data_IF_917716736599
#
_entry.id   IF_917716736599
#
_cell.length_a   1.000
_cell.length_b   1.000
_cell.length_c   1.000
_cell.angle_alpha   90.00
_cell.angle_beta   90.00
_cell.angle_gamma   90.00
#
_symmetry.space_group_name_H-M   'P 1'
#
loop_
_entity.id
_entity.type
_entity.pdbx_description
1 polymer ?
#
# COMPACT_ATOMS: atom_id res chain seq x y z
N UNK A 1 15.94 -4.14 12.39
CA UNK A 1 16.76 -4.48 11.67
C UNK A 1 16.05 -5.07 10.78
N UNK A 2 15.53 -4.34 9.38
CA UNK A 2 15.53 -4.95 8.10
C UNK A 2 16.47 -5.83 7.40
N UNK A 3 16.26 -6.96 7.50
CA UNK A 3 16.97 -7.82 6.48
C UNK A 3 16.65 -7.51 5.21
N UNK A 4 17.73 -7.84 4.36
CA UNK A 4 17.57 -8.05 3.06
C UNK A 4 16.61 -8.90 2.60
N UNK A 5 14.91 -8.30 1.66
CA UNK A 5 14.08 -9.04 1.30
C UNK A 5 14.01 -8.88 -0.56
N UNK A 6 14.29 -10.29 -0.97
CA UNK A 6 13.88 -10.52 -2.48
C UNK A 6 12.85 -9.96 -2.99
N UNK A 7 12.78 -8.53 -3.61
CA UNK A 7 11.39 -8.46 -4.31
C UNK A 7 10.68 -8.92 -5.21
N UNK A 8 11.56 -10.27 -5.34
CA UNK A 8 10.61 -11.01 -6.45
C UNK A 8 10.27 -12.36 -6.09
N UNK A 9 10.96 -12.45 -4.26
CA UNK A 9 10.69 -13.35 -3.84
C UNK A 9 9.51 -13.79 -3.09
N UNK A 10 8.48 -15.12 -3.24
CA UNK A 10 7.22 -15.01 -3.16
C UNK A 10 7.20 -14.86 -1.45
N UNK A 11 6.88 -13.89 -0.81
CA UNK A 11 6.24 -13.59 1.04
C UNK A 11 6.16 -15.20 1.48
N UNK A 12 6.30 -15.59 2.95
CA UNK A 12 6.10 -16.54 3.19
C UNK A 12 4.67 -16.05 3.99
N UNK A 13 3.52 -17.52 3.94
CA UNK A 13 2.61 -17.00 4.71
C UNK A 13 2.12 -16.20 5.65
N UNK A 14 3.20 -16.75 6.91
CA UNK A 14 2.98 -15.86 8.11
C UNK A 14 3.35 -14.20 7.57
N UNK A 15 4.21 -13.65 6.99
CA UNK A 15 4.36 -12.29 6.05
C UNK A 15 2.61 -11.74 5.69
N UNK A 16 2.30 -12.42 4.82
CA UNK A 16 0.90 -12.48 4.24
C UNK A 16 0.14 -12.25 5.61
N UNK A 17 -0.25 -13.29 6.11
CA UNK A 17 -1.11 -13.38 7.12
C UNK A 17 -1.13 -12.14 7.80
N UNK A 18 0.01 -12.03 8.72
CA UNK A 18 0.42 -10.23 9.33
C UNK A 18 -0.11 -9.03 8.50
N UNK A 19 0.59 -9.28 7.20
CA UNK A 19 0.19 -8.03 6.33
C UNK A 19 -1.39 -7.74 6.38
N UNK A 20 -2.17 -8.79 6.23
CA UNK A 20 -3.17 -8.83 6.10
C UNK A 20 -4.53 -7.73 7.58
N UNK A 21 -3.71 -8.64 8.27
CA UNK A 21 -4.00 -8.60 9.63
C UNK A 21 -4.23 -6.82 9.98
N UNK A 22 -2.43 -6.28 9.97
CA UNK A 22 -2.43 -5.05 10.04
C UNK A 22 -3.57 -4.43 8.99
N UNK A 23 -3.29 -4.46 7.77
CA UNK A 23 -4.07 -3.90 6.36
C UNK A 23 -6.02 -3.93 7.42
N UNK A 24 -6.36 -4.84 8.21
CA UNK A 24 -7.85 -4.97 8.44
C UNK A 24 -7.99 -3.91 9.70
N UNK A 25 -6.85 -4.19 10.55
CA UNK A 25 -6.97 -3.02 11.90
C UNK A 25 -7.08 -1.32 10.84
N UNK A 26 -6.32 -1.46 10.41
CA UNK A 26 -5.93 0.47 9.40
C UNK A 26 -7.56 0.28 8.93
N UNK A 27 -8.15 -0.44 8.35
CA UNK A 27 -9.21 -0.20 7.73
C UNK A 27 -10.61 -0.08 9.23
N UNK A 28 -10.59 -0.92 10.51
CA UNK A 28 -11.23 -0.80 11.39
C UNK A 28 -11.46 0.45 12.32
N UNK A 29 -9.96 0.64 11.84
CA UNK A 29 -9.44 2.41 12.71
C UNK A 29 -9.81 3.48 11.49
N UNK A 30 -10.90 3.20 10.56
CA UNK A 30 -10.77 4.49 9.43
C UNK A 30 -9.41 5.09 8.72
N UNK A 31 -8.76 4.38 8.86
CA UNK A 31 -7.40 5.32 7.80
C UNK A 31 -7.19 4.00 6.99
N UNK A 32 -8.51 4.51 5.84
CA UNK A 32 -8.42 3.82 4.64
C UNK A 32 -8.52 5.42 3.44
N UNK A 33 -8.49 5.05 2.52
CA UNK A 33 -8.32 5.77 1.29
C UNK A 33 -9.85 6.20 0.66
N UNK A 34 -10.76 6.99 -0.05
CA UNK A 34 -11.49 7.38 -1.13
C UNK A 34 -11.04 6.26 -2.23
N UNK A 35 -11.74 5.37 -3.24
CA UNK A 35 -11.41 4.75 -4.19
C UNK A 35 -10.52 5.74 -5.33
N UNK A 36 -12.30 6.76 -5.25
CA UNK A 36 -11.92 7.79 -6.72
C UNK A 36 -10.60 8.37 -6.27
N UNK A 37 -10.11 8.67 -5.00
CA UNK A 37 -8.30 9.62 -5.09
C UNK A 37 -7.61 8.53 -5.72
N UNK A 38 -7.38 6.69 -5.10
CA UNK A 38 -6.79 6.08 -6.18
C UNK A 38 -6.90 5.70 -7.62
N UNK A 39 -7.66 5.64 -7.78
CA UNK A 39 -8.47 6.00 -9.05
C UNK A 39 -7.10 6.79 -10.12
N UNK A 40 -7.50 8.20 -9.04
CA UNK A 40 -7.06 9.45 -10.17
C UNK A 40 -5.45 9.56 -9.75
N UNK A 41 -5.04 9.11 -8.91
CA UNK A 41 -3.69 8.78 -9.10
C UNK A 41 -2.77 7.75 -9.80
N UNK A 42 -3.54 7.02 -9.74
CA UNK A 42 -3.26 5.63 -10.67
C UNK A 42 -3.29 5.60 -12.03
N UNK A 43 -4.34 6.42 -13.12
CA UNK A 43 -4.60 7.66 -14.10
C UNK A 43 -3.14 7.92 -14.20
N UNK A 44 -2.20 8.92 -13.17
CA UNK A 44 -1.27 9.81 -14.12
C UNK A 44 0.18 8.90 -13.71
N UNK A 45 0.11 7.45 -13.06
CA UNK A 45 1.34 6.44 -13.09
C UNK A 45 1.97 6.03 -14.80
N UNK A 46 2.99 6.09 -14.93
CA UNK A 46 3.36 6.35 -15.88
C UNK A 46 3.14 7.15 -17.03
N UNK A 47 3.35 8.32 -16.73
CA UNK A 47 2.81 9.46 -17.34
C UNK A 47 3.45 10.96 -16.80
N UNK A 48 3.67 12.00 -18.13
CA UNK A 48 4.66 13.36 -17.54
C UNK A 48 4.02 14.07 -16.34
N UNK A 49 2.43 13.52 -16.30
CA UNK A 49 1.76 14.26 -14.61
C UNK A 49 1.79 13.12 -13.66
N UNK A 50 2.91 12.28 -13.54
CA UNK A 50 2.91 11.20 -12.00
C UNK A 50 3.34 12.21 -11.08
N UNK A 51 3.15 11.82 -9.90
CA UNK A 51 3.02 12.39 -8.76
C UNK A 51 2.87 11.89 -7.56
N UNK A 52 3.71 11.59 -6.53
CA UNK A 52 3.50 10.76 -5.35
C UNK A 52 2.66 10.40 -4.86
N UNK A 53 2.79 9.14 -4.12
CA UNK A 53 1.37 8.35 -4.11
C UNK A 53 0.46 9.46 -2.67
N UNK A 54 -0.65 9.33 -2.75
CA UNK A 54 -1.49 10.45 -1.96
C UNK A 54 -0.78 10.18 -0.48
N UNK A 55 -0.36 11.11 0.36
CA UNK A 55 0.37 11.24 1.33
C UNK A 55 -0.44 10.63 2.26
N UNK A 56 -1.51 10.21 3.05
CA UNK A 56 -2.63 9.78 3.60
C UNK A 56 -2.12 8.43 4.02
N UNK A 57 -1.60 7.46 2.81
CA UNK A 57 -1.48 6.61 3.36
C UNK A 57 0.20 6.01 4.28
N UNK A 58 0.63 7.26 3.86
CA UNK A 58 2.04 6.95 4.71
C UNK A 58 1.75 7.56 6.28
N UNK A 59 0.40 7.92 6.80
CA UNK A 59 0.36 7.85 8.32
C UNK A 59 0.28 6.56 9.11
#
# INVERSE_FOLDING_TARGET
MNAPRNIFGKPSEDAVLHSDARARADAATGRTVPNAEVAAWLEKVGTPEEGPMPRRWLK
#
